data_IF_704915428949
#
_entry.id   IF_704915428949
#
_cell.length_a   1.000
_cell.length_b   1.000
_cell.length_c   1.000
_cell.angle_alpha   90.00
_cell.angle_beta   90.00
_cell.angle_gamma   90.00
#
_symmetry.space_group_name_H-M   'P 1'
#
loop_
_entity.id
_entity.type
_entity.pdbx_description
1 polymer ?
#
# COMPACT_ATOMS: atom_id res chain seq x y z
N UNK A 1 12.23 -9.86 -0.68
CA UNK A 1 12.80 -8.71 -0.81
C UNK A 1 13.68 -9.14 -2.12
N UNK A 2 13.26 -8.68 -3.26
CA UNK A 2 14.24 -8.46 -4.26
C UNK A 2 15.29 -7.81 -3.73
N UNK A 3 16.64 -8.15 -4.62
CA UNK A 3 17.70 -7.11 -4.54
C UNK A 3 17.31 -6.01 -5.07
N UNK A 4 17.96 -5.23 -4.03
CA UNK A 4 18.16 -3.62 -4.33
C UNK A 4 19.02 -3.28 -6.31
N UNK A 5 18.47 -3.23 -6.97
CA UNK A 5 19.48 -3.42 -8.50
C UNK A 5 19.14 -4.30 -9.51
N UNK A 6 17.89 -5.08 -9.18
CA UNK A 6 17.75 -5.75 -10.65
C UNK A 6 16.21 -5.19 -11.13
N UNK A 7 16.79 -4.58 -12.38
CA UNK A 7 15.92 -3.99 -13.12
C UNK A 7 15.10 -5.62 -13.91
N UNK A 8 13.43 -5.62 -13.62
CA UNK A 8 12.66 -6.87 -13.77
C UNK A 8 12.03 -6.38 -15.42
N UNK A 9 12.47 -6.50 -16.20
CA UNK A 9 12.14 -6.18 -17.63
C UNK A 9 10.89 -6.97 -18.14
N UNK A 10 10.14 -7.47 -17.43
CA UNK A 10 8.85 -8.14 -17.32
C UNK A 10 7.86 -6.70 -17.35
N UNK A 11 6.98 -7.32 -18.67
CA UNK A 11 6.04 -6.64 -18.86
C UNK A 11 4.89 -6.10 -17.66
N UNK A 12 4.31 -7.28 -17.06
CA UNK A 12 3.46 -7.37 -16.08
C UNK A 12 3.88 -6.72 -15.17
N UNK A 13 5.29 -6.95 -14.43
CA UNK A 13 5.79 -5.89 -13.45
C UNK A 13 5.73 -4.17 -13.76
N UNK A 14 6.44 -4.14 -15.03
CA UNK A 14 6.44 -2.81 -15.46
C UNK A 14 5.25 -1.90 -15.47
N UNK A 15 4.04 -2.93 -16.03
CA UNK A 15 2.48 -2.14 -15.85
C UNK A 15 2.24 -1.79 -13.99
N UNK A 16 2.16 -3.26 -13.58
CA UNK A 16 2.06 -2.99 -11.94
C UNK A 16 2.68 -1.53 -11.63
N UNK A 17 3.96 -1.35 -11.67
CA UNK A 17 4.53 -0.02 -10.80
C UNK A 17 3.79 1.30 -11.68
N UNK A 18 3.35 1.16 -12.67
CA UNK A 18 2.85 2.47 -13.55
C UNK A 18 1.93 2.74 -13.04
N UNK A 19 0.77 1.64 -13.14
CA UNK A 19 -0.82 1.79 -12.87
C UNK A 19 -0.96 1.79 -10.58
N UNK A 20 0.18 1.33 -9.63
CA UNK A 20 0.00 1.57 -8.60
C UNK A 20 -1.05 2.73 -8.26
N UNK A 21 -0.71 3.76 -8.35
CA UNK A 21 -0.69 5.16 -7.73
C UNK A 21 -2.43 4.96 -8.50
N UNK A 22 -2.73 5.24 -9.61
CA UNK A 22 -3.91 5.04 -10.33
C UNK A 22 -4.97 4.32 -9.41
N UNK A 23 -4.51 2.94 -8.69
CA UNK A 23 -5.20 2.17 -8.38
C UNK A 23 -5.77 2.53 -6.94
N UNK A 24 -4.58 2.60 -6.54
CA UNK A 24 -4.50 3.21 -4.82
C UNK A 24 -5.70 4.71 -4.98
N UNK A 25 -5.19 5.55 -5.91
CA UNK A 25 -6.23 6.80 -6.10
C UNK A 25 -7.55 6.12 -6.34
N UNK A 26 -8.12 5.66 -7.26
CA UNK A 26 -9.37 4.97 -7.43
C UNK A 26 -9.98 4.24 -6.03
N UNK A 27 -8.72 3.44 -5.24
CA UNK A 27 -9.48 2.65 -3.92
C UNK A 27 -10.08 4.23 -2.73
N UNK A 28 -9.26 4.51 -3.41
CA UNK A 28 -9.72 5.85 -2.12
C UNK A 28 -11.04 6.23 -2.34
N UNK A 29 -11.13 6.87 -3.67
CA UNK A 29 -12.36 7.89 -4.60
C UNK A 29 -13.61 6.96 -4.05
N UNK A 30 -13.14 5.89 -4.21
CA UNK A 30 -14.29 4.38 -3.90
C UNK A 30 -14.87 4.18 -2.21
N UNK A 31 -13.60 4.23 -1.76
CA UNK A 31 -14.17 4.32 -0.18
C UNK A 31 -14.12 5.35 0.91
N UNK A 32 -14.21 6.99 0.29
CA UNK A 32 -14.43 8.19 0.42
C UNK A 32 -16.25 7.78 0.52
N UNK A 33 -16.72 7.20 -0.41
CA UNK A 33 -18.23 7.37 -0.45
C UNK A 33 -18.82 6.45 0.46
N UNK A 34 -18.41 5.41 1.41
CA UNK A 34 -18.60 4.68 2.21
C UNK A 34 -18.00 4.43 3.56
N UNK A 35 -17.06 5.09 3.80
CA UNK A 35 -16.49 5.60 4.95
C UNK A 35 -16.28 7.30 5.69
N UNK A 36 -16.09 7.36 7.03
CA UNK A 36 -16.21 8.32 7.41
C UNK A 36 -14.92 8.78 7.52
N UNK A 37 -14.16 10.08 7.21
CA UNK A 37 -13.05 10.79 7.35
C UNK A 37 -11.88 9.91 6.89
N UNK A 38 -12.35 9.09 5.82
CA UNK A 38 -11.36 8.43 5.32
C UNK A 38 -10.17 8.82 4.25
N UNK A 39 -9.06 7.91 5.07
CA UNK A 39 -7.43 8.64 4.54
C UNK A 39 -6.29 7.79 3.86
N UNK A 40 -5.97 7.68 3.07
CA UNK A 40 -4.46 6.56 2.80
C UNK A 40 -3.48 7.83 2.95
N UNK A 41 -2.44 7.07 3.43
CA UNK A 41 -0.66 7.96 3.63
C UNK A 41 -0.06 6.26 3.27
N UNK A 42 1.28 6.94 2.45
CA UNK A 42 1.69 5.98 1.96
C UNK A 42 2.58 5.23 2.86
N UNK A 43 3.37 4.33 2.92
CA UNK A 43 3.98 3.16 3.35
C UNK A 43 5.23 3.20 3.06
N UNK A 44 6.31 2.95 4.52
CA UNK A 44 7.70 2.96 4.14
C UNK A 44 7.96 0.81 4.50
N UNK A 45 9.20 0.81 5.18
CA UNK A 45 9.51 -0.47 5.34
C UNK A 45 8.98 -0.26 6.72
N UNK A 46 7.91 -1.45 7.20
CA UNK A 46 7.36 -1.56 8.37
C UNK A 46 8.68 -2.83 9.44
N UNK A 47 8.85 -3.02 10.30
CA UNK A 47 9.22 -4.28 11.11
C UNK A 47 7.77 -4.77 12.31
N UNK A 48 7.74 -5.92 12.06
CA UNK A 48 7.22 -6.53 13.21
C UNK A 48 7.44 -6.62 14.87
N UNK A 49 6.62 -5.84 15.47
CA UNK A 49 7.09 -5.48 17.10
C UNK A 49 6.95 -6.96 17.95
N UNK A 50 6.75 -7.52 17.37
CA UNK A 50 6.39 -9.25 17.81
C UNK A 50 7.51 -10.00 17.39
N UNK A 51 7.76 -10.09 16.09
CA UNK A 51 8.76 -10.58 15.00
C UNK A 51 9.99 -10.04 14.69
N UNK A 52 10.75 -9.19 15.35
CA UNK A 52 11.73 -7.97 14.47
C UNK A 52 12.42 -8.44 13.40
N UNK A 53 12.48 -9.65 13.11
CA UNK A 53 13.19 -10.22 12.02
C UNK A 53 12.04 -10.46 10.38
N UNK A 54 10.78 -9.93 10.91
CA UNK A 54 10.11 -10.10 9.55
C UNK A 54 9.27 -8.49 9.49
N UNK A 55 9.42 -8.33 8.22
CA UNK A 55 9.34 -6.37 8.46
C UNK A 55 8.33 -7.12 6.58
N UNK A 56 7.69 -5.71 5.92
CA UNK A 56 6.88 -5.41 4.87
C UNK A 56 7.17 -4.02 4.53
N UNK A 57 6.71 -3.97 2.91
CA UNK A 57 6.34 -2.52 2.67
C UNK A 57 5.30 -2.70 1.97
N UNK A 58 3.68 -2.33 2.52
CA UNK A 58 2.22 -2.49 2.12
C UNK A 58 2.31 -1.45 1.49
N UNK A 59 1.43 -1.41 0.50
CA UNK A 59 1.04 -0.37 -1.15
C UNK A 59 0.65 1.03 -0.32
N UNK A 60 0.06 0.80 1.27
CA UNK A 60 -0.08 2.39 2.17
C UNK A 60 -1.05 1.62 3.10
N UNK A 61 -1.25 2.95 4.11
CA UNK A 61 -1.86 2.50 5.30
C UNK A 61 -3.10 3.13 5.60
N UNK A 62 -4.72 2.59 5.80
CA UNK A 62 -5.98 3.31 5.42
C UNK A 62 -6.40 3.62 6.98
N UNK A 63 -7.10 4.76 7.31
CA UNK A 63 -7.82 5.42 8.36
C UNK A 63 -9.17 5.85 7.94
N UNK A 64 -9.83 5.42 8.91
CA UNK A 64 -11.43 5.90 8.64
C UNK A 64 -11.72 5.59 10.02
N UNK A 65 -13.08 6.40 10.48
CA UNK A 65 -13.48 6.42 12.12
C UNK A 65 -14.85 5.44 12.29
N UNK A 66 -14.80 4.78 11.35
CA UNK A 66 -15.90 3.29 11.28
C UNK A 66 -15.36 2.49 11.87
N UNK A 67 -14.36 1.79 11.01
CA UNK A 67 -12.98 0.67 10.95
C UNK A 67 -11.65 1.06 11.64
N UNK A 68 -11.28 2.10 11.84
CA UNK A 68 -9.83 2.31 12.77
C UNK A 68 -9.01 1.85 11.39
N UNK A 69 -7.75 1.59 12.00
CA UNK A 69 -6.88 1.35 10.74
C UNK A 69 -6.55 -0.10 10.24
N UNK A 70 -6.05 -0.04 9.07
CA UNK A 70 -6.11 -0.91 7.93
C UNK A 70 -4.61 -0.91 6.76
N UNK A 71 -4.32 -1.56 6.36
CA UNK A 71 -3.61 -1.92 4.84
C UNK A 71 -4.33 -2.42 4.09
N UNK A 72 -3.75 -1.44 2.85
CA UNK A 72 -3.87 -1.70 1.40
C UNK A 72 -2.42 -2.36 0.94
#
# INVERSE_FOLDING_TARGET
MLPQGISIHDKGYQWGCEHEDGACGLYKVLRQLDHANFSISTSGFCISTQHPYIGASPDGFVTCDCCGVGIL
#
